data_IF_691442549934
#
_entry.id   IF_691442549934
#
_cell.length_a   1.000
_cell.length_b   1.000
_cell.length_c   1.000
_cell.angle_alpha   90.00
_cell.angle_beta   90.00
_cell.angle_gamma   90.00
#
_symmetry.space_group_name_H-M   'P 1'
#
loop_
_entity.id
_entity.type
_entity.pdbx_description
1 polymer ?
#
# COMPACT_ATOMS: atom_id res chain seq x y z
N UNK A 1 5.91 -3.81 -1.30
CA UNK A 1 6.30 -2.80 -2.69
C UNK A 1 7.97 -2.97 -2.91
N UNK A 2 8.18 -3.32 -3.65
CA UNK A 2 10.03 -3.58 -3.49
C UNK A 2 10.27 -3.44 -5.06
N UNK A 3 9.16 -3.12 -5.63
CA UNK A 3 9.84 -2.96 -7.59
C UNK A 3 9.64 -1.32 -8.33
N UNK A 4 10.62 -0.86 -7.45
CA UNK A 4 10.41 0.44 -7.95
C UNK A 4 11.72 1.06 -8.48
N UNK A 5 12.99 -0.39 -8.43
CA UNK A 5 14.40 -0.16 -8.65
C UNK A 5 14.53 -0.42 -10.36
N UNK A 6 13.43 -0.50 -11.35
CA UNK A 6 13.42 -0.81 -12.87
C UNK A 6 13.75 0.87 -13.17
N UNK A 7 12.77 1.56 -12.89
CA UNK A 7 12.46 3.17 -13.39
C UNK A 7 13.89 4.28 -13.30
N UNK A 8 14.51 3.93 -12.40
CA UNK A 8 15.68 4.90 -11.92
C UNK A 8 16.55 4.87 -12.66
N UNK A 9 17.08 3.65 -13.39
CA UNK A 9 18.54 3.07 -14.23
C UNK A 9 18.07 3.83 -15.29
N UNK A 10 16.85 4.40 -15.99
CA UNK A 10 16.22 4.33 -17.45
C UNK A 10 16.44 6.11 -17.57
N UNK A 11 16.04 6.65 -16.44
CA UNK A 11 15.68 7.85 -16.40
C UNK A 11 17.57 8.23 -16.63
N UNK A 12 18.06 7.76 -15.58
CA UNK A 12 19.70 8.47 -15.80
C UNK A 12 20.18 8.21 -17.05
N UNK A 13 20.13 6.75 -17.15
CA UNK A 13 20.35 6.76 -18.75
C UNK A 13 20.32 7.60 -19.71
N UNK A 14 18.80 8.30 -19.75
CA UNK A 14 18.03 9.23 -20.65
C UNK A 14 19.12 10.54 -20.61
N UNK A 15 19.26 11.00 -18.98
CA UNK A 15 20.03 11.74 -18.92
C UNK A 15 21.36 12.20 -18.94
N UNK A 16 21.99 11.02 -18.73
CA UNK A 16 23.30 11.47 -19.18
C UNK A 16 23.38 10.84 -20.63
N UNK A 17 22.52 10.66 -21.65
CA UNK A 17 22.93 10.64 -23.29
C UNK A 17 22.48 11.42 -23.57
N UNK A 18 21.40 12.55 -22.70
CA UNK A 18 21.33 13.89 -23.41
C UNK A 18 22.79 14.86 -22.72
N UNK A 19 23.46 14.41 -22.06
CA UNK A 19 24.62 15.43 -21.49
C UNK A 19 25.33 15.53 -22.56
N UNK A 20 26.04 14.24 -22.95
CA UNK A 20 26.39 13.50 -23.78
C UNK A 20 26.74 14.12 -25.30
N UNK A 21 24.98 14.45 -25.58
CA UNK A 21 24.69 14.52 -26.83
C UNK A 21 24.59 15.98 -27.11
N UNK A 22 24.55 16.93 -26.06
CA UNK A 22 24.70 18.71 -26.01
C UNK A 22 26.13 18.58 -26.24
N UNK A 23 27.02 17.76 -25.56
CA UNK A 23 28.61 18.29 -25.80
C UNK A 23 28.98 17.64 -26.92
N UNK A 24 28.56 16.52 -27.64
CA UNK A 24 28.43 16.36 -29.25
C UNK A 24 28.54 17.28 -30.12
N UNK A 25 26.69 17.73 -29.89
CA UNK A 25 26.47 18.61 -30.95
C UNK A 25 27.18 20.05 -30.35
N UNK A 26 28.24 20.40 -29.17
CA UNK A 26 28.65 21.76 -29.36
C UNK A 26 29.82 21.21 -30.40
N UNK A 27 31.09 20.14 -29.64
CA UNK A 27 32.28 20.19 -30.04
C UNK A 27 31.99 19.55 -31.62
N UNK A 28 30.59 19.48 -32.33
CA UNK A 28 30.84 19.26 -33.74
C UNK A 28 30.82 20.63 -34.55
N UNK A 29 30.71 21.75 -33.71
CA UNK A 29 30.68 23.12 -34.36
C UNK A 29 32.20 23.80 -33.68
N UNK A 30 33.13 22.62 -33.39
CA UNK A 30 34.51 22.98 -33.33
C UNK A 30 35.20 23.30 -34.97
N UNK A 31 36.64 23.87 -34.80
CA UNK A 31 37.37 23.57 -35.79
C UNK A 31 38.20 22.17 -35.94
N UNK A 32 38.38 21.53 -35.14
CA UNK A 32 38.91 20.02 -35.25
C UNK A 32 37.69 18.87 -34.98
N UNK A 33 36.42 19.44 -35.22
CA UNK A 33 35.19 18.93 -35.74
C UNK A 33 35.24 17.54 -37.11
N UNK A 34 35.32 16.30 -36.72
CA UNK A 34 35.50 15.54 -38.63
C UNK A 34 34.56 16.38 -39.61
N UNK A 35 34.68 16.78 -40.93
CA UNK A 35 34.56 16.93 -41.80
C UNK A 35 32.78 16.87 -42.04
N UNK A 36 32.47 15.77 -41.87
CA UNK A 36 31.17 15.48 -42.28
C UNK A 36 30.39 15.96 -40.85
N UNK A 37 30.45 15.84 -39.63
CA UNK A 37 29.70 16.47 -38.43
C UNK A 37 29.50 18.40 -38.46
N UNK A 38 30.92 18.43 -38.81
CA UNK A 38 31.26 20.23 -38.99
C UNK A 38 30.22 20.55 -40.38
N UNK A 39 30.06 19.44 -41.50
CA UNK A 39 29.15 19.96 -42.44
C UNK A 39 27.25 20.09 -42.31
N UNK A 40 26.92 19.20 -41.12
CA UNK A 40 25.93 18.87 -40.95
C UNK A 40 25.64 19.80 -40.15
N UNK A 41 26.59 20.13 -39.00
CA UNK A 41 25.88 21.38 -37.92
C UNK A 41 26.16 22.68 -38.20
N UNK A 42 26.72 22.63 -39.55
CA UNK A 42 26.14 23.85 -40.46
C UNK A 42 25.40 24.18 -41.00
N UNK A 43 24.08 23.28 -40.97
CA UNK A 43 22.70 23.58 -41.89
C UNK A 43 22.07 24.10 -41.08
N UNK A 44 21.32 24.78 -41.69
CA UNK A 44 19.99 25.90 -40.55
C UNK A 44 20.48 26.86 -40.17
N UNK A 45 21.06 27.58 -41.05
CA UNK A 45 21.86 28.93 -40.87
C UNK A 45 20.15 29.78 -40.83
N UNK A 46 19.80 30.08 -41.73
CA UNK A 46 18.84 30.46 -42.12
C UNK A 46 17.70 30.00 -41.74
N UNK A 47 16.60 31.15 -40.79
CA UNK A 47 15.29 30.58 -40.49
C UNK A 47 14.48 29.33 -41.55
N UNK A 48 14.69 29.76 -42.54
CA UNK A 48 13.59 28.36 -43.35
C UNK A 48 14.50 27.22 -43.64
N UNK A 49 15.62 27.06 -43.29
CA UNK A 49 16.39 25.89 -43.46
C UNK A 49 15.84 24.94 -42.66
N UNK A 50 16.04 23.80 -43.03
CA UNK A 50 16.25 22.48 -41.62
C UNK A 50 17.55 22.76 -40.91
N UNK A 51 17.42 21.40 -39.74
CA UNK A 51 18.60 21.77 -39.25
C UNK A 51 18.25 20.40 -38.18
N UNK A 52 19.78 19.62 -38.53
CA UNK A 52 19.96 18.80 -37.36
C UNK A 52 20.39 19.00 -35.52
N UNK A 53 21.80 19.57 -36.08
CA UNK A 53 22.38 20.30 -34.68
C UNK A 53 21.69 21.34 -33.78
N UNK A 54 20.88 21.71 -32.80
CA UNK A 54 20.39 23.07 -31.70
C UNK A 54 21.13 23.41 -31.71
N UNK A 55 22.44 23.55 -31.60
CA UNK A 55 23.54 24.03 -31.11
C UNK A 55 23.94 24.86 -31.88
N UNK A 56 24.10 26.79 -32.37
CA UNK A 56 24.04 27.28 -33.60
C UNK A 56 25.49 27.31 -33.85
N UNK A 57 26.13 28.06 -32.36
CA UNK A 57 27.59 28.55 -32.47
C UNK A 57 28.43 27.65 -31.74
N UNK A 58 29.65 27.94 -31.85
CA UNK A 58 30.59 27.20 -30.75
C UNK A 58 30.71 27.98 -29.71
N UNK A 59 30.73 29.59 -29.84
CA UNK A 59 30.85 30.57 -28.62
C UNK A 59 29.58 30.24 -27.84
N UNK A 60 28.66 29.53 -27.71
CA UNK A 60 27.26 29.11 -26.72
C UNK A 60 28.16 28.52 -26.19
N UNK A 61 27.13 28.57 -24.61
CA UNK A 61 27.54 28.19 -23.45
C UNK A 61 26.62 27.23 -23.81
N UNK A 62 26.92 25.71 -23.38
CA UNK A 62 26.14 24.52 -23.56
C UNK A 62 25.19 24.06 -22.23
N UNK A 63 25.58 25.25 -21.21
CA UNK A 63 24.42 25.18 -20.08
C UNK A 63 23.45 25.79 -20.23
N UNK A 64 24.10 27.19 -20.86
CA UNK A 64 22.64 28.41 -20.90
C UNK A 64 21.99 27.54 -22.53
N UNK A 65 22.64 26.63 -22.86
CA UNK A 65 21.54 26.42 -24.23
C UNK A 65 20.55 25.21 -23.66
N UNK A 66 20.97 24.12 -22.59
CA UNK A 66 20.13 23.36 -21.78
C UNK A 66 19.14 24.81 -20.88
N UNK A 67 19.67 25.08 -20.21
CA UNK A 67 18.06 26.17 -19.78
C UNK A 67 17.27 27.11 -20.32
N UNK A 68 17.42 27.03 -21.69
CA UNK A 68 17.04 27.97 -22.27
C UNK A 68 15.92 27.07 -23.24
N UNK A 69 16.24 26.37 -23.73
CA UNK A 69 15.14 25.17 -24.46
C UNK A 69 14.28 24.57 -22.80
N UNK A 70 13.11 24.55 -24.15
CA UNK A 70 11.95 23.60 -23.09
C UNK A 70 12.34 21.85 -23.05
N UNK A 71 12.92 21.44 -23.45
CA UNK A 71 13.00 20.06 -23.24
C UNK A 71 14.67 20.48 -21.94
N UNK A 72 15.37 20.96 -21.83
CA UNK A 72 16.21 20.95 -21.16
C UNK A 72 15.67 21.87 -19.80
N UNK A 73 14.92 23.08 -19.92
CA UNK A 73 14.45 23.09 -18.90
C UNK A 73 12.95 22.35 -17.99
N UNK A 74 12.46 22.08 -19.04
CA UNK A 74 11.55 20.77 -18.25
C UNK A 74 12.34 19.69 -17.93
N UNK A 75 13.50 19.08 -18.35
CA UNK A 75 14.56 18.11 -18.10
C UNK A 75 14.88 18.42 -16.42
N UNK A 76 15.16 19.16 -16.54
CA UNK A 76 15.98 19.65 -15.16
C UNK A 76 14.64 19.53 -13.74
N UNK A 77 13.57 19.90 -14.23
CA UNK A 77 12.61 19.80 -13.34
C UNK A 77 11.80 18.57 -12.80
N UNK A 78 11.76 17.88 -14.02
CA UNK A 78 11.26 16.66 -14.03
C UNK A 78 12.46 15.52 -12.92
N UNK A 79 13.74 15.84 -13.52
CA UNK A 79 14.93 15.29 -12.85
C UNK A 79 14.73 15.45 -11.27
N UNK A 80 14.83 16.90 -10.54
CA UNK A 80 14.65 17.27 -9.60
C UNK A 80 13.45 16.59 -8.59
N UNK A 81 12.07 16.60 -9.16
CA UNK A 81 10.93 16.30 -8.62
C UNK A 81 11.08 14.70 -8.62
N UNK A 82 11.71 13.47 -9.76
CA UNK A 82 11.98 12.48 -9.65
C UNK A 82 12.97 12.26 -8.24
N UNK A 83 14.28 12.88 -8.32
CA UNK A 83 14.98 12.50 -7.48
C UNK A 83 14.37 13.07 -5.88
N UNK A 84 13.26 13.93 -5.07
CA UNK A 84 13.03 14.22 -4.37
C UNK A 84 11.86 13.32 -3.84
N UNK A 85 10.71 12.73 -5.15
CA UNK A 85 10.00 11.48 -5.05
C UNK A 85 10.83 10.58 -4.27
N UNK A 86 12.01 10.02 -4.55
CA UNK A 86 12.45 8.74 -4.84
C UNK A 86 13.52 8.14 -3.54
N UNK A 87 14.20 9.40 -2.90
CA UNK A 87 14.60 9.74 -1.87
C UNK A 87 13.96 9.78 -1.02
N UNK A 88 12.39 10.46 -0.76
CA UNK A 88 11.69 10.58 0.51
C UNK A 88 10.57 8.95 0.47
N UNK A 89 10.59 8.25 -0.56
CA UNK A 89 10.01 7.36 -0.65
C UNK A 89 10.87 5.87 -0.24
N UNK A 90 11.75 6.40 0.69
CA UNK A 90 12.98 4.87 0.75
C UNK A 90 12.31 4.44 2.23
N UNK A 91 12.81 3.19 2.12
CA UNK A 91 12.11 2.68 3.74
C UNK A 91 12.29 3.30 4.99
N UNK A 92 13.61 4.00 5.00
CA UNK A 92 13.99 4.51 6.05
C UNK A 92 13.52 6.09 6.36
N UNK A 93 13.50 6.69 5.13
CA UNK A 93 12.57 8.35 5.46
C UNK A 93 10.96 7.48 5.60
N UNK A 94 10.52 6.84 4.82
CA UNK A 94 8.85 6.86 4.73
C UNK A 94 8.69 6.70 6.46
N UNK A 95 9.62 5.56 6.67
CA UNK A 95 8.56 4.66 8.18
C UNK A 95 8.91 6.18 9.18
N UNK A 96 10.65 6.86 9.35
CA UNK A 96 11.00 7.92 10.30
C UNK A 96 9.51 9.12 10.00
N UNK A 97 10.04 9.74 8.73
CA UNK A 97 9.03 10.93 8.82
C UNK A 97 7.81 10.66 7.72
N UNK A 98 6.73 10.24 7.97
CA UNK A 98 5.62 10.28 7.06
C UNK A 98 5.45 11.40 6.33
N UNK A 99 5.43 12.43 7.29
CA UNK A 99 4.77 13.65 6.08
C UNK A 99 5.41 13.92 5.29
N UNK A 100 6.87 14.08 5.31
CA UNK A 100 8.10 14.18 4.44
C UNK A 100 7.80 13.22 3.07
N UNK A 101 7.70 12.18 3.14
CA UNK A 101 7.30 10.93 2.29
C UNK A 101 6.29 11.78 1.92
N UNK A 102 5.06 12.04 2.25
CA UNK A 102 3.65 12.14 1.82
C UNK A 102 3.39 13.41 1.01
N UNK A 103 4.07 14.42 1.62
CA UNK A 103 4.25 16.09 0.96
C UNK A 103 4.90 15.97 -0.74
N UNK A 104 6.23 15.09 -0.50
CA UNK A 104 7.10 15.28 -1.30
C UNK A 104 6.72 14.07 -2.74
N UNK A 105 5.91 13.05 -2.55
CA UNK A 105 5.33 12.52 -3.05
C UNK A 105 4.52 13.31 -3.98
N UNK A 106 3.75 14.16 -3.53
CA UNK A 106 2.86 15.00 -5.07
C UNK A 106 2.92 15.33 -6.10
N UNK A 107 4.85 15.83 -5.82
CA UNK A 107 5.13 16.13 -6.78
C UNK A 107 5.34 15.41 -7.68
N UNK A 108 4.62 13.97 -7.95
CA UNK A 108 4.22 13.07 -9.45
C UNK A 108 3.04 14.12 -10.11
N UNK A 109 2.53 15.02 -9.61
CA UNK A 109 1.90 16.27 -10.75
C UNK A 109 2.91 17.02 -11.61
N UNK A 110 3.29 17.21 -10.73
CA UNK A 110 4.79 18.27 -11.91
C UNK A 110 5.63 17.51 -12.95
N UNK A 111 5.73 16.35 -11.90
CA UNK A 111 6.46 15.06 -12.83
C UNK A 111 5.62 14.54 -14.06
N UNK A 112 4.10 14.59 -14.24
CA UNK A 112 3.69 13.75 -15.21
C UNK A 112 3.39 15.22 -16.32
N UNK A 113 3.10 16.34 -15.31
CA UNK A 113 2.82 17.09 -16.24
C UNK A 113 4.04 17.72 -17.19
N UNK A 114 5.00 17.80 -16.36
CA UNK A 114 6.99 18.53 -17.09
C UNK A 114 6.78 17.13 -18.15
N UNK A 115 6.51 16.18 -17.92
CA UNK A 115 7.11 14.76 -19.35
C UNK A 115 5.96 15.14 -20.17
N UNK A 116 4.54 15.11 -20.31
CA UNK A 116 4.09 15.89 -21.34
C UNK A 116 4.33 17.06 -22.17
N UNK A 117 5.48 17.94 -21.33
CA UNK A 117 5.76 19.42 -22.27
C UNK A 117 7.33 18.87 -22.37
N UNK A 118 8.14 17.87 -21.95
CA UNK A 118 9.23 17.49 -22.16
C UNK A 118 9.75 17.69 -23.74
N UNK A 119 8.87 16.79 -24.44
CA UNK A 119 8.86 16.54 -25.70
C UNK A 119 8.78 17.59 -26.66
N UNK A 120 7.95 18.60 -26.33
CA UNK A 120 7.11 19.70 -27.15
C UNK A 120 8.05 20.23 -27.81
N UNK A 121 9.58 20.22 -27.43
CA UNK A 121 10.47 21.60 -28.11
C UNK A 121 11.32 20.75 -29.13
N UNK A 122 10.65 19.19 -29.71
CA UNK A 122 11.28 18.59 -30.51
C UNK A 122 12.56 18.52 -30.88
N UNK A 123 13.37 18.62 -29.55
CA UNK A 123 15.12 18.88 -29.93
C UNK A 123 15.64 17.82 -30.90
N UNK A 124 14.93 16.69 -30.33
CA UNK A 124 15.66 15.33 -30.99
C UNK A 124 15.07 15.51 -32.60
N UNK A 125 15.94 15.86 -33.50
CA UNK A 125 15.73 15.83 -34.81
C UNK A 125 16.17 14.53 -35.45
N UNK A 126 15.51 14.08 -36.62
CA UNK A 126 16.43 13.07 -37.39
C UNK A 126 15.63 13.86 -38.87
N UNK A 127 16.36 12.85 -39.82
CA UNK A 127 15.91 13.31 -41.49
C UNK A 127 14.45 12.47 -41.77
N UNK A 128 13.89 13.57 -42.40
CA UNK A 128 12.30 13.55 -43.02
C UNK A 128 12.33 12.32 -44.15
N UNK A 129 11.00 11.75 -43.71
CA UNK A 129 11.24 10.61 -44.31
C UNK A 129 10.90 10.88 -46.11
N UNK A 130 10.54 12.05 -46.72
CA UNK A 130 10.67 12.37 -48.09
C UNK A 130 12.40 12.84 -48.52
N UNK A 131 12.90 13.13 -47.45
CA UNK A 131 14.64 13.89 -48.03
C UNK A 131 15.13 12.47 -47.78
N UNK A 132 15.01 11.27 -46.91
CA UNK A 132 15.59 9.80 -47.30
C UNK A 132 14.97 9.37 -48.52
N UNK A 133 13.81 9.38 -49.04
CA UNK A 133 13.97 9.10 -50.32
C UNK A 133 14.69 9.17 -51.43
N UNK A 134 15.48 10.58 -51.24
CA UNK A 134 15.61 11.07 -52.09
C UNK A 134 17.80 11.25 -51.83
N UNK A 135 17.93 11.55 -50.49
CA UNK A 135 19.10 11.35 -50.36
C UNK A 135 19.58 9.88 -49.66
N UNK A 136 20.63 9.26 -50.60
CA UNK A 136 20.33 8.09 -49.99
C UNK A 136 22.09 8.08 -48.92
N UNK A 137 21.71 7.96 -47.53
CA UNK A 137 22.05 8.01 -46.79
C UNK A 137 23.67 7.13 -46.28
N UNK A 138 23.47 6.60 -46.94
CA UNK A 138 25.12 5.28 -46.94
C UNK A 138 25.81 6.27 -48.01
N UNK A 139 25.40 6.08 -48.92
CA UNK A 139 26.15 7.37 -50.13
C UNK A 139 26.92 8.48 -50.37
N UNK A 140 25.80 9.58 -50.06
CA UNK A 140 26.08 10.56 -49.37
C UNK A 140 26.83 11.30 -48.15
N UNK A 141 26.63 9.72 -46.76
CA UNK A 141 27.72 10.42 -46.19
C UNK A 141 28.58 10.50 -46.26
N UNK A 142 29.73 9.71 -47.65
CA UNK A 142 30.95 9.90 -47.79
C UNK A 142 31.05 10.73 -48.97
N UNK A 143 30.36 11.30 -49.49
CA UNK A 143 30.03 12.72 -50.81
C UNK A 143 29.23 13.55 -50.07
N UNK A 144 30.12 14.17 -49.29
CA UNK A 144 29.23 15.25 -48.47
C UNK A 144 29.62 16.69 -49.06
N UNK A 145 30.53 16.61 -49.66
CA UNK A 145 31.52 17.88 -51.03
C UNK A 145 30.64 17.97 -51.98
N UNK A 146 29.92 16.71 -52.38
CA UNK A 146 29.04 17.14 -53.46
C UNK A 146 27.24 17.72 -53.22
N UNK A 147 26.95 17.31 -51.97
CA UNK A 147 25.80 18.18 -51.41
C UNK A 147 25.29 19.18 -52.30
N UNK A 148 23.99 18.92 -52.99
CA UNK A 148 23.72 20.58 -53.74
C UNK A 148 23.70 20.51 -55.20
N UNK A 149 25.54 19.63 -55.64
CA UNK A 149 25.75 19.99 -56.49
C UNK A 149 25.74 18.71 -57.41
N UNK A 150 25.23 17.59 -56.91
CA UNK A 150 25.19 16.25 -57.88
C UNK A 150 23.38 16.22 -57.39
N UNK A 151 22.10 15.55 -58.63
CA UNK A 151 20.97 15.27 -58.12
C UNK A 151 21.14 13.86 -57.45
N UNK A 152 21.99 12.77 -57.15
CA UNK A 152 21.95 11.88 -56.46
C UNK A 152 22.04 12.02 -54.81
N UNK A 153 22.79 13.45 -54.48
CA UNK A 153 22.55 14.01 -53.31
C UNK A 153 22.32 15.27 -52.66
N UNK A 154 21.06 15.22 -52.89
CA UNK A 154 20.12 16.67 -52.78
C UNK A 154 20.84 16.89 -50.90
N UNK A 155 19.99 18.16 -50.57
CA UNK A 155 20.13 18.35 -49.25
C UNK A 155 19.73 17.93 -48.57
N UNK A 156 20.20 17.36 -47.27
CA UNK A 156 19.38 16.62 -46.66
C UNK A 156 18.64 17.27 -45.62
N UNK A 157 16.65 16.78 -45.43
CA UNK A 157 16.33 17.74 -44.70
C UNK A 157 15.72 17.09 -43.43
N UNK A 158 15.67 17.72 -42.26
CA UNK A 158 15.48 17.55 -41.20
C UNK A 158 14.04 17.80 -40.11
N UNK A 159 13.68 17.30 -39.33
CA UNK A 159 12.57 17.64 -38.34
C UNK A 159 12.41 16.60 -36.60
N UNK A 160 12.34 17.33 -36.43
CA UNK A 160 12.00 17.54 -34.83
C UNK A 160 10.60 16.25 -34.95
N UNK A 161 11.08 15.46 -33.82
CA UNK A 161 10.57 14.17 -33.68
C UNK A 161 9.05 14.63 -33.06
N UNK A 162 8.07 13.86 -33.41
CA UNK A 162 6.91 14.38 -32.53
C UNK A 162 7.17 14.02 -31.02
N UNK A 163 6.57 14.79 -29.98
CA UNK A 163 5.62 13.99 -28.86
C UNK A 163 5.10 12.86 -28.73
N UNK A 164 5.44 11.43 -28.09
CA UNK A 164 4.37 10.82 -27.97
C UNK A 164 4.17 10.47 -26.35
N UNK A 165 5.24 10.73 -25.69
CA UNK A 165 4.68 10.30 -23.57
C UNK A 165 3.06 10.57 -23.68
N UNK A 166 2.55 11.98 -24.25
CA UNK A 166 1.58 12.00 -23.66
C UNK A 166 0.18 10.66 -24.02
N UNK A 167 0.65 9.45 -25.24
CA UNK A 167 -0.30 8.96 -25.38
C UNK A 167 -0.22 7.71 -24.24
N UNK A 168 0.77 7.32 -23.76
CA UNK A 168 1.39 6.78 -22.93
C UNK A 168 0.84 6.99 -21.29
N UNK A 169 0.77 8.58 -21.01
CA UNK A 169 0.54 9.03 -19.59
C UNK A 169 -1.39 9.40 -20.16
N UNK A 170 -1.59 9.44 -20.60
CA UNK A 170 -3.68 9.70 -20.92
C UNK A 170 -4.05 8.67 -20.76
N UNK A 171 -4.02 7.53 -21.09
CA UNK A 171 -4.70 6.12 -20.48
C UNK A 171 -5.12 5.85 -18.80
N UNK A 172 -3.43 6.24 -18.40
CA UNK A 172 -3.27 5.72 -16.84
C UNK A 172 -3.95 6.95 -16.31
N UNK A 173 -3.83 8.40 -17.01
CA UNK A 173 -3.84 9.94 -16.02
C UNK A 173 -5.85 9.57 -16.18
N UNK A 174 -6.92 8.94 -17.00
CA UNK A 174 -8.25 9.13 -16.96
C UNK A 174 -8.75 7.94 -16.04
N UNK A 175 -7.57 6.78 -16.08
CA UNK A 175 -8.21 5.91 -14.93
C UNK A 175 -8.02 6.39 -13.26
N UNK A 176 -6.85 7.35 -13.13
CA UNK A 176 -6.75 7.76 -11.80
C UNK A 176 -7.21 8.71 -11.34
N UNK A 177 -8.15 9.44 -12.64
CA UNK A 177 -8.84 10.91 -12.69
C UNK A 177 -10.33 10.06 -12.36
N UNK A 178 -10.80 8.72 -12.78
CA UNK A 178 -12.02 8.13 -12.65
C UNK A 178 -12.07 8.02 -10.99
N UNK A 179 -10.90 7.02 -10.54
CA UNK A 179 -10.88 6.55 -9.69
C UNK A 179 -11.15 7.64 -8.51
N UNK A 180 -10.17 8.70 -8.87
CA UNK A 180 -10.32 9.89 -7.60
C UNK A 180 -12.11 10.76 -7.85
N UNK A 181 -12.76 10.53 -8.67
CA UNK A 181 -14.07 10.82 -8.42
C UNK A 181 -15.06 10.11 -8.16
N UNK A 182 -14.80 8.53 -8.68
CA UNK A 182 -15.19 7.58 -7.37
C UNK A 182 -15.39 7.77 -5.50
N UNK A 183 -13.58 7.91 -5.60
CA UNK A 183 -13.69 8.17 -4.00
C UNK A 183 -14.27 9.69 -3.35
N UNK A 184 -13.66 10.42 -4.32
CA UNK A 184 -14.67 11.96 -4.02
C UNK A 184 -16.32 11.94 -3.96
N UNK A 185 -17.28 10.77 -4.36
CA UNK A 185 -18.28 10.44 -4.02
C UNK A 185 -18.64 9.82 -2.90
N UNK A 186 -17.86 8.50 -3.00
CA UNK A 186 -17.92 8.41 -1.24
C UNK A 186 -17.39 8.74 0.08
N UNK A 187 -16.61 9.56 -0.35
CA UNK A 187 -15.86 10.46 0.79
C UNK A 187 -17.43 11.62 1.41
N UNK A 188 -18.09 12.34 -0.26
CA UNK A 188 -19.31 13.09 0.48
C UNK A 188 -20.45 12.71 0.69
N UNK A 189 -20.73 11.06 1.20
CA UNK A 189 -21.83 10.49 1.81
C UNK A 189 -21.05 10.58 2.99
N UNK A 190 -22.52 11.22 4.09
CA UNK A 190 -22.49 11.35 6.03
C UNK A 190 -22.16 9.86 6.31
N UNK A 191 -21.58 10.11 7.36
CA UNK A 191 -21.57 9.14 8.38
C UNK A 191 -21.82 9.27 9.45
N UNK A 192 -22.96 8.60 10.36
CA UNK A 192 -23.30 9.37 11.63
C UNK A 192 -22.63 8.47 12.49
N UNK A 193 -22.24 9.06 13.39
CA UNK A 193 -21.95 8.57 14.60
C UNK A 193 -22.53 8.05 15.69
N UNK A 194 -22.65 6.70 16.18
CA UNK A 194 -23.86 6.31 17.14
C UNK A 194 -23.74 6.14 18.26
N UNK A 195 -22.51 5.63 18.29
CA UNK A 195 -22.11 5.09 19.89
C UNK A 195 -20.01 5.49 19.93
N UNK A 196 -19.62 5.86 20.88
CA UNK A 196 -18.27 5.89 21.50
C UNK A 196 -18.20 5.21 22.48
N UNK A 197 -17.12 4.59 22.69
CA UNK A 197 -16.70 3.76 23.80
C UNK A 197 -15.43 3.69 23.67
N UNK A 198 -14.63 3.92 25.34
CA UNK A 198 -13.25 4.09 25.61
C UNK A 198 -13.39 3.08 26.15
N UNK A 199 -12.26 1.97 25.66
CA UNK A 199 -11.87 0.95 26.49
C UNK A 199 -10.59 1.09 27.50
N UNK A 200 -10.21 0.32 28.66
CA UNK A 200 -9.06 0.73 29.44
C UNK A 200 -8.13 -0.18 28.53
N UNK A 201 -6.90 0.59 29.03
CA UNK A 201 -5.24 0.33 27.67
C UNK A 201 -5.29 1.12 26.24
N UNK A 202 -6.41 2.56 26.68
CA UNK A 202 -5.97 3.52 25.58
C UNK A 202 -6.57 2.76 24.13
N UNK A 203 -8.06 2.10 24.55
CA UNK A 203 -8.41 1.66 22.68
C UNK A 203 -9.64 2.50 22.76
N UNK A 204 -10.11 3.37 21.48
CA UNK A 204 -11.13 4.03 20.87
C UNK A 204 -12.46 2.85 20.10
N UNK A 205 -13.44 2.54 20.73
CA UNK A 205 -14.56 2.31 19.80
C UNK A 205 -15.44 2.89 19.40
N UNK A 206 -15.45 3.07 17.82
CA UNK A 206 -16.61 4.27 17.36
C UNK A 206 -17.23 3.20 16.47
N UNK A 207 -18.93 3.52 16.80
CA UNK A 207 -19.57 2.63 16.10
C UNK A 207 -20.41 3.63 14.87
N UNK A 208 -20.78 3.15 13.73
CA UNK A 208 -20.92 4.14 12.79
C UNK A 208 -22.25 4.05 11.77
N UNK A 209 -22.78 4.63 11.44
CA UNK A 209 -24.03 4.29 10.30
C UNK A 209 -23.72 4.91 9.12
N UNK A 210 -23.34 4.06 7.80
CA UNK A 210 -23.14 4.80 6.40
C UNK A 210 -24.69 4.76 5.07
N UNK A 211 -25.10 5.20 4.46
CA UNK A 211 -26.27 4.92 4.00
C UNK A 211 -25.52 3.82 2.81
N UNK A 212 -26.21 2.90 2.28
CA UNK A 212 -25.90 2.09 1.52
C UNK A 212 -24.91 0.83 1.49
N UNK A 213 -23.55 1.21 3.41
CA UNK A 213 -22.86 0.39 3.50
C UNK A 213 -23.12 -0.77 3.29
N UNK A 214 -22.36 -1.86 3.06
CA UNK A 214 -22.56 -2.95 3.16
C UNK A 214 -20.69 -3.53 3.41
N UNK A 215 -20.17 -4.12 4.43
CA UNK A 215 -19.14 -4.99 4.52
C UNK A 215 -19.49 -6.69 4.35
N UNK A 216 -18.02 -6.93 4.67
CA UNK A 216 -18.24 -8.59 4.65
C UNK A 216 -17.01 -8.48 6.22
N UNK A 217 -16.92 -9.69 6.95
CA UNK A 217 -16.33 -9.69 8.04
C UNK A 217 -14.74 -9.78 7.79
N UNK A 218 -14.01 -9.27 8.56
CA UNK A 218 -12.24 -8.66 8.10
C UNK A 218 -12.23 -7.77 7.62
N UNK A 219 -13.29 -7.08 6.59
CA UNK A 219 -12.78 -6.08 5.97
C UNK A 219 -12.48 -4.80 6.66
N UNK A 220 -11.26 -3.74 6.10
CA UNK A 220 -10.90 -2.54 6.62
C UNK A 220 -11.86 -1.46 5.81
N UNK A 221 -11.72 -0.22 6.59
CA UNK A 221 -11.84 1.24 6.43
C UNK A 221 -10.58 2.15 6.33
N UNK A 222 -11.19 3.29 5.42
CA UNK A 222 -10.11 4.09 5.37
C UNK A 222 -10.83 5.71 6.27
N UNK A 223 -10.76 5.89 7.35
CA UNK A 223 -11.10 6.96 8.56
C UNK A 223 -9.91 8.32 8.35
N UNK A 224 -10.96 9.64 8.07
CA UNK A 224 -10.27 10.53 8.10
C UNK A 224 -11.59 11.57 9.11
N UNK A 225 -10.43 12.16 10.02
CA UNK A 225 -11.25 13.43 10.61
C UNK A 225 -11.09 14.86 11.16
N UNK A 226 -11.89 15.51 10.41
CA UNK A 226 -11.80 16.80 9.99
C UNK A 226 -11.40 17.79 11.49
N UNK A 227 -11.62 17.56 11.92
CA UNK A 227 -11.52 18.35 13.20
C UNK A 227 -9.39 17.66 13.67
N UNK A 228 -8.85 16.60 13.21
CA UNK A 228 -7.24 16.00 13.83
C UNK A 228 -6.56 16.73 12.52
N UNK A 229 -6.82 16.48 11.56
CA UNK A 229 -6.33 16.52 9.75
C UNK A 229 -7.49 16.18 8.99
N UNK A 230 -7.66 17.20 7.55
CA UNK A 230 -8.04 16.95 6.24
C UNK A 230 -7.80 16.52 5.79
N UNK A 231 -6.63 15.96 5.34
CA UNK A 231 -5.52 15.30 4.61
C UNK A 231 -5.63 14.28 4.30
N UNK A 232 -4.95 13.60 6.11
CA UNK A 232 -4.64 12.42 6.43
C UNK A 232 -5.94 11.36 6.55
N UNK A 233 -5.89 9.68 5.91
CA UNK A 233 -6.53 8.90 6.04
C UNK A 233 -5.93 7.62 6.87
N UNK A 234 -6.21 6.90 7.43
CA UNK A 234 -5.93 6.14 8.49
C UNK A 234 -7.18 4.57 8.25
N UNK A 235 -6.25 3.36 8.01
CA UNK A 235 -6.59 2.50 7.57
C UNK A 235 -7.17 1.77 8.80
N UNK A 236 -8.28 1.14 9.43
CA UNK A 236 -9.03 0.57 10.16
C UNK A 236 -9.80 -0.48 10.18
N UNK A 237 -9.34 -2.08 10.57
CA UNK A 237 -10.17 -3.13 10.45
C UNK A 237 -11.19 -3.06 11.32
N UNK A 238 -12.90 -3.09 10.08
CA UNK A 238 -13.48 -3.35 10.79
C UNK A 238 -14.01 -4.96 11.66
N UNK A 239 -14.74 -4.37 12.97
CA UNK A 239 -15.04 -4.85 14.16
C UNK A 239 -16.27 -5.77 14.57
N UNK A 240 -17.02 -5.17 13.68
CA UNK A 240 -18.16 -5.30 13.62
C UNK A 240 -18.26 -6.55 12.95
N UNK A 241 -19.79 -7.72 12.95
CA UNK A 241 -19.79 -8.21 12.06
C UNK A 241 -21.14 -7.44 10.73
N UNK A 242 -21.15 -8.40 9.24
CA UNK A 242 -21.27 -7.61 8.53
C UNK A 242 -23.36 -7.63 8.76
N UNK A 243 -23.71 -8.75 9.73
CA UNK A 243 -25.03 -8.75 10.29
C UNK A 243 -25.51 -7.87 11.47
N UNK A 244 -24.49 -7.14 11.93
CA UNK A 244 -24.91 -5.92 12.56
C UNK A 244 -24.94 -4.55 12.28
N UNK A 245 -25.96 -3.60 12.41
CA UNK A 245 -27.21 -2.98 11.97
C UNK A 245 -25.91 -1.49 11.69
N UNK A 246 -24.79 -1.81 12.25
CA UNK A 246 -23.76 -0.43 12.06
C UNK A 246 -22.48 -1.12 12.14
N UNK A 247 -22.04 -0.34 11.33
CA UNK A 247 -19.85 -0.94 11.72
C UNK A 247 -19.11 0.13 12.73
N UNK A 248 -18.03 -0.94 13.26
CA UNK A 248 -17.55 -0.59 14.23
C UNK A 248 -15.86 -0.70 13.85
N UNK A 249 -15.17 0.17 14.27
CA UNK A 249 -13.88 0.44 14.63
C UNK A 249 -12.97 0.42 15.73
N UNK A 250 -12.00 -0.50 16.58
CA UNK A 250 -11.36 -0.10 17.21
C UNK A 250 -9.95 0.62 17.34
N UNK A 251 -9.82 1.71 17.49
CA UNK A 251 -8.52 2.59 17.60
C UNK A 251 -7.75 2.40 18.36
N UNK A 252 -6.26 1.72 18.57
CA UNK A 252 -5.51 1.94 19.94
C UNK A 252 -4.83 3.23 19.61
N UNK A 253 -4.60 3.84 20.71
CA UNK A 253 -3.82 4.98 20.65
C UNK A 253 -2.17 4.79 20.78
N UNK A 254 -1.32 5.14 19.07
CA UNK A 254 -0.03 4.33 19.10
C UNK A 254 0.25 5.66 18.64
N UNK A 255 0.01 6.22 17.71
CA UNK A 255 0.93 7.72 17.34
C UNK A 255 -0.08 8.94 17.30
N UNK A 256 0.56 9.99 16.67
CA UNK A 256 -0.01 11.33 16.86
C UNK A 256 -1.90 11.72 16.32
N UNK A 257 -2.05 10.97 15.29
CA UNK A 257 -3.29 11.17 14.79
C UNK A 257 -3.91 10.48 15.29
N UNK A 258 -4.01 9.28 15.99
CA UNK A 258 -4.90 7.99 16.74
C UNK A 258 -4.92 9.14 18.29
N UNK A 259 -3.83 9.76 19.07
CA UNK A 259 -4.21 10.23 19.97
C UNK A 259 -4.42 11.47 20.33
N UNK A 260 -4.75 12.23 18.89
CA UNK A 260 -5.36 13.45 18.42
C UNK A 260 -6.83 13.12 18.57
N UNK A 261 -6.96 11.83 18.02
CA UNK A 261 -8.61 11.30 17.85
C UNK A 261 -9.04 10.96 18.75
N UNK A 262 -8.56 10.12 20.12
CA UNK A 262 -8.72 9.66 21.00
C UNK A 262 -8.93 10.85 22.03
N UNK A 263 -8.41 11.46 21.73
CA UNK A 263 -8.21 13.20 22.86
C UNK A 263 -9.76 13.93 22.78
N UNK A 264 -9.86 14.24 20.83
CA UNK A 264 -11.21 14.58 19.80
C UNK A 264 -12.88 13.99 20.86
N UNK A 265 -12.35 12.70 20.60
CA UNK A 265 -13.59 11.47 20.64
C UNK A 265 -13.79 11.33 22.62
N UNK A 266 -12.46 10.70 23.67
CA UNK A 266 -12.51 10.62 24.56
C UNK A 266 -12.28 11.15 25.87
N UNK A 267 -12.41 12.19 25.54
CA UNK A 267 -12.01 13.73 26.82
C UNK A 267 -12.81 13.09 28.20
N UNK A 268 -11.92 12.20 28.91
CA UNK A 268 -12.80 11.66 30.00
C UNK A 268 -12.57 13.14 30.94
N UNK A 269 -14.39 13.63 31.56
CA UNK A 269 -14.72 14.19 32.41
C UNK A 269 -15.27 15.61 32.21
N UNK A 270 -16.23 15.75 31.86
CA UNK A 270 -17.33 16.50 32.90
C UNK A 270 -18.76 16.47 32.34
N UNK A 271 -18.41 16.54 31.03
CA UNK A 271 -20.16 16.88 30.16
C UNK A 271 -20.54 15.48 29.54
N UNK A 272 -21.60 15.14 29.01
CA UNK A 272 -21.88 14.76 28.35
C UNK A 272 -22.01 15.04 26.85
N UNK A 273 -21.30 14.78 25.81
CA UNK A 273 -21.00 15.39 24.85
C UNK A 273 -22.24 14.46 23.97
N UNK A 274 -23.48 15.32 23.81
CA UNK A 274 -24.35 15.22 22.80
C UNK A 274 -23.98 14.64 21.39
N UNK A 275 -24.21 13.57 20.85
CA UNK A 275 -23.34 13.04 19.20
C UNK A 275 -23.39 14.08 18.16
N UNK A 276 -24.25 14.80 18.36
CA UNK A 276 -23.74 16.28 17.18
C UNK A 276 -22.76 16.69 17.38
N UNK A 277 -22.06 17.26 18.65
CA UNK A 277 -20.98 17.71 18.51
C UNK A 277 -19.78 16.92 18.60
N UNK A 278 -19.86 16.04 18.25
CA UNK A 278 -18.54 15.30 17.97
C UNK A 278 -17.78 15.41 16.70
N UNK A 279 -16.67 15.32 16.65
CA UNK A 279 -16.34 15.75 15.29
C UNK A 279 -17.00 15.03 13.79
N UNK A 280 -16.77 15.30 12.71
CA UNK A 280 -17.51 14.72 11.52
C UNK A 280 -15.99 13.48 11.02
N UNK A 281 -17.00 12.57 11.03
CA UNK A 281 -15.56 12.14 10.21
C UNK A 281 -16.26 11.32 8.69
N UNK A 282 -15.06 11.27 7.94
CA UNK A 282 -15.18 10.39 6.88
C UNK A 282 -14.94 8.96 6.65
N UNK A 283 -15.72 8.14 6.03
CA UNK A 283 -15.35 6.75 5.79
C UNK A 283 -15.24 6.36 4.40
N UNK A 284 -14.25 5.77 4.04
CA UNK A 284 -13.89 5.38 2.26
C UNK A 284 -13.16 3.71 2.82
N UNK A 285 -14.25 2.77 1.76
CA UNK A 285 -14.37 1.49 2.02
C UNK A 285 -15.94 1.11 1.65
N UNK A 286 -15.92 0.05 1.79
CA UNK A 286 -14.79 -1.40 2.96
C UNK A 286 -13.71 -1.82 1.71
N UNK A 287 -12.73 -2.26 2.66
CA UNK A 287 -11.34 -2.99 1.47
C UNK A 287 -11.37 -4.40 1.52
N UNK A 288 -11.52 -5.07 0.68
CA UNK A 288 -11.11 -6.58 0.73
C UNK A 288 -9.80 -6.87 1.74
N UNK A 289 -9.84 -7.95 2.36
CA UNK A 289 -8.61 -8.47 3.34
C UNK A 289 -8.67 -10.32 3.07
N UNK A 290 -7.79 -10.74 3.31
CA UNK A 290 -6.93 -12.15 3.22
C UNK A 290 -8.31 -13.05 4.18
N UNK A 291 -8.46 -12.23 5.37
CA UNK A 291 -8.98 -13.18 6.09
C UNK A 291 -10.46 -13.62 6.25
N UNK A 292 -11.45 -13.23 4.62
CA UNK A 292 -12.42 -13.49 4.25
C UNK A 292 -12.19 -15.08 4.06
N UNK A 293 -11.51 -15.37 3.74
CA UNK A 293 -11.14 -16.98 2.77
C UNK A 293 -11.52 -17.85 4.24
N UNK A 294 -11.78 -17.24 5.75
CA UNK A 294 -11.92 -17.94 6.74
C UNK A 294 -13.16 -19.43 6.97
N UNK A 295 -13.60 -18.67 6.06
CA UNK A 295 -15.08 -19.35 5.90
C UNK A 295 -14.41 -20.52 4.70
N UNK A 296 -13.70 -20.46 3.60
CA UNK A 296 -12.97 -21.49 2.49
C UNK A 296 -13.09 -22.67 3.48
N UNK A 297 -11.77 -22.37 4.31
CA UNK A 297 -11.72 -23.67 5.03
C UNK A 297 -12.26 -24.58 5.96
N UNK A 298 -12.31 -25.73 5.73
CA UNK A 298 -12.94 -26.59 6.79
C UNK A 298 -12.08 -26.48 8.30
N UNK A 299 -10.85 -25.87 8.50
CA UNK A 299 -10.14 -25.92 9.89
C UNK A 299 -9.22 -24.40 9.32
N UNK A 300 -9.73 -23.89 10.29
CA UNK A 300 -8.78 -22.15 10.33
C UNK A 300 -8.59 -21.92 11.68
N UNK A 301 -6.95 -21.52 11.23
CA UNK A 301 -6.51 -21.09 12.40
C UNK A 301 -6.26 -19.30 12.59
N UNK A 302 -6.37 -18.99 13.80
CA UNK A 302 -6.83 -17.53 13.80
C UNK A 302 -5.62 -16.87 14.32
N UNK A 303 -4.53 -16.22 13.86
CA UNK A 303 -3.46 -15.74 15.14
C UNK A 303 -3.39 -14.36 15.35
N UNK A 304 -3.85 -13.84 16.29
CA UNK A 304 -3.36 -12.66 16.71
C UNK A 304 -2.52 -12.14 17.28
N UNK A 305 -1.47 -11.10 16.98
CA UNK A 305 -1.01 -10.46 18.15
C UNK A 305 -1.78 -8.83 18.33
N UNK A 306 -1.31 -8.58 19.89
CA UNK A 306 -1.79 -6.98 20.32
C UNK A 306 -3.31 -6.79 19.47
N UNK A 307 -3.32 -5.42 18.97
CA UNK A 307 -4.52 -5.31 18.20
C UNK A 307 -4.71 -5.94 16.91
N UNK A 308 -4.02 -6.22 16.23
CA UNK A 308 -3.83 -7.46 15.36
C UNK A 308 -5.35 -8.58 15.61
N UNK A 309 -6.18 -8.45 16.41
CA UNK A 309 -6.89 -9.00 17.18
C UNK A 309 -8.35 -8.67 16.03
N UNK A 310 -8.34 -7.53 16.08
CA UNK A 310 -9.37 -6.95 15.67
C UNK A 310 -10.16 -7.20 14.37
N UNK A 311 -9.57 -7.73 12.99
CA UNK A 311 -10.12 -9.02 11.92
C UNK A 311 -10.99 -9.47 12.58
N UNK A 312 -10.44 -10.60 13.74
CA UNK A 312 -10.46 -11.77 13.95
C UNK A 312 -12.06 -11.44 15.34
N UNK A 313 -12.36 -10.38 14.91
CA UNK A 313 -13.30 -10.02 16.13
C UNK A 313 -14.21 -10.26 15.20
N UNK A 314 -14.58 -9.69 14.45
CA UNK A 314 -15.62 -9.68 13.02
C UNK A 314 -15.64 -10.83 12.47
N UNK A 315 -15.08 -11.57 12.31
CA UNK A 315 -15.12 -13.28 12.05
C UNK A 315 -15.81 -14.11 12.95
N UNK A 316 -15.35 -13.71 14.12
CA UNK A 316 -15.70 -14.93 15.31
C UNK A 316 -17.12 -14.32 15.37
N UNK A 317 -17.77 -12.62 15.37
CA UNK A 317 -18.71 -12.29 15.38
C UNK A 317 -19.78 -12.72 14.30
N UNK A 318 -19.15 -13.06 13.21
CA UNK A 318 -20.10 -13.19 11.83
C UNK A 318 -20.40 -14.62 11.46
N UNK A 319 -19.26 -15.73 12.30
CA UNK A 319 -19.47 -17.28 13.08
C UNK A 319 -20.61 -17.52 13.31
N UNK A 320 -20.72 -16.46 15.17
CA UNK A 320 -21.59 -16.99 16.09
C UNK A 320 -23.10 -16.19 14.97
N UNK A 321 -23.09 -15.18 14.44
CA UNK A 321 -24.55 -14.55 13.60
C UNK A 321 -24.67 -15.76 12.80
N UNK A 322 -23.75 -16.18 12.00
CA UNK A 322 -24.39 -17.22 10.89
C UNK A 322 -24.51 -19.18 11.39
N UNK A 323 -24.17 -19.51 12.79
CA UNK A 323 -24.68 -20.33 13.53
C UNK A 323 -25.55 -19.99 14.07
N UNK A 324 -26.22 -18.85 14.91
CA UNK A 324 -27.48 -18.88 15.20
C UNK A 324 -28.67 -18.66 14.40
N UNK A 325 -28.27 -18.35 12.85
CA UNK A 325 -29.14 -18.83 11.79
C UNK A 325 -29.70 -20.29 11.12
N UNK A 326 -30.70 -21.10 11.40
CA UNK A 326 -30.53 -22.39 10.90
C UNK A 326 -30.46 -22.66 9.60
N UNK A 327 -30.67 -21.84 8.70
CA UNK A 327 -30.38 -21.91 7.44
C UNK A 327 -29.16 -21.72 7.01
N UNK A 328 -28.12 -21.69 7.63
CA UNK A 328 -26.97 -21.48 6.79
C UNK A 328 -26.14 -22.23 7.48
N UNK A 329 -25.46 -23.44 6.56
CA UNK A 329 -24.47 -24.34 6.17
C UNK A 329 -23.06 -23.65 6.27
N UNK A 330 -22.29 -23.73 7.24
CA UNK A 330 -20.82 -23.37 7.36
C UNK A 330 -19.85 -24.83 7.16
N UNK A 331 -18.80 -24.41 5.86
CA UNK A 331 -17.87 -25.47 6.13
C UNK A 331 -16.64 -25.20 6.67
N UNK A 332 -16.78 -24.49 7.27
CA UNK A 332 -15.79 -24.43 8.25
C UNK A 332 -16.18 -25.34 9.83
N UNK A 333 -15.52 -26.05 10.35
CA UNK A 333 -15.85 -27.10 11.36
C UNK A 333 -15.13 -26.72 12.73
N UNK A 334 -13.96 -26.36 12.48
CA UNK A 334 -13.15 -26.26 13.11
C UNK A 334 -12.39 -24.73 13.44
N UNK A 335 -12.46 -23.67 14.50
CA UNK A 335 -11.50 -23.06 14.64
C UNK A 335 -10.55 -23.01 15.84
N UNK A 336 -9.26 -22.71 15.45
CA UNK A 336 -8.34 -22.45 16.87
C UNK A 336 -8.36 -20.88 16.39
N UNK A 337 -8.43 -20.64 17.69
CA UNK A 337 -7.70 -19.22 17.85
C UNK A 337 -6.96 -18.48 19.11
N UNK A 338 -5.28 -18.11 18.35
CA UNK A 338 -4.41 -18.14 19.20
C UNK A 338 -4.31 -16.36 19.22
N UNK A 339 -4.56 -15.59 20.66
CA UNK A 339 -4.21 -14.41 20.80
C UNK A 339 -2.86 -13.87 21.34
N UNK A 340 -2.03 -13.33 21.19
CA UNK A 340 -1.19 -12.93 21.68
C UNK A 340 -1.25 -11.61 22.51
N UNK A 341 -0.81 -11.30 23.64
CA UNK A 341 -0.72 -10.23 24.24
C UNK A 341 0.21 -9.99 25.43
N UNK A 342 0.76 -8.51 25.57
CA UNK A 342 1.62 -8.33 26.53
C UNK A 342 0.72 -7.49 27.50
N UNK A 343 -0.58 -6.89 27.49
CA UNK A 343 -1.38 -6.35 28.02
C UNK A 343 -2.63 -7.40 28.64
N UNK A 344 -2.82 -7.41 29.59
CA UNK A 344 -3.91 -7.48 30.62
C UNK A 344 -5.40 -7.12 29.73
N UNK A 345 -5.16 -5.71 29.92
CA UNK A 345 -6.29 -5.05 30.40
C UNK A 345 -7.12 -5.32 28.72
N UNK A 346 -5.84 -5.25 28.01
CA UNK A 346 -6.55 -5.18 26.53
C UNK A 346 -7.58 -6.51 26.09
N UNK A 347 -7.49 -7.44 27.07
CA UNK A 347 -8.40 -8.30 26.90
C UNK A 347 -10.02 -8.26 27.26
N UNK A 348 -9.70 -7.44 28.26
CA UNK A 348 -11.30 -7.00 28.83
C UNK A 348 -12.93 -6.74 27.48
N UNK A 349 -12.39 -6.48 26.40
CA UNK A 349 -13.56 -6.11 25.47
C UNK A 349 -13.95 -6.71 24.70
N UNK A 350 -12.35 -7.91 24.72
CA UNK A 350 -12.85 -9.36 23.69
C UNK A 350 -12.81 -10.34 24.32
N UNK A 351 -12.84 -10.82 25.59
CA UNK A 351 -13.25 -11.66 26.52
C UNK A 351 -14.87 -12.17 26.38
N UNK A 352 -15.44 -11.26 26.65
CA UNK A 352 -16.90 -11.17 26.42
C UNK A 352 -17.33 -11.31 25.18
N UNK A 353 -16.81 -11.36 24.44
CA UNK A 353 -16.94 -12.11 22.81
C UNK A 353 -16.90 -13.27 23.13
N UNK A 354 -15.44 -13.89 23.11
CA UNK A 354 -15.12 -15.64 23.33
C UNK A 354 -16.21 -16.22 24.13
N UNK A 355 -16.69 -15.72 25.42
CA UNK A 355 -17.61 -16.38 26.19
C UNK A 355 -18.80 -16.70 25.89
N UNK A 356 -19.47 -14.90 25.19
CA UNK A 356 -20.56 -15.61 24.22
C UNK A 356 -20.69 -16.76 22.78
N UNK A 357 -19.64 -16.70 22.06
CA UNK A 357 -19.31 -17.66 21.25
C UNK A 357 -19.27 -19.05 22.26
N UNK A 358 -18.52 -19.36 22.85
CA UNK A 358 -18.28 -20.69 23.26
C UNK A 358 -19.86 -21.07 23.88
N UNK A 359 -20.30 -20.13 24.92
CA UNK A 359 -21.91 -20.76 25.64
C UNK A 359 -23.08 -20.95 24.41
N UNK A 360 -22.60 -20.34 23.18
CA UNK A 360 -23.42 -20.07 22.34
C UNK A 360 -23.69 -22.03 21.39
N UNK A 361 -21.72 -21.63 21.51
CA UNK A 361 -21.89 -23.45 20.59
C UNK A 361 -21.90 -24.25 21.02
N UNK A 362 -21.82 -24.60 22.90
CA UNK A 362 -22.05 -25.20 23.69
C UNK A 362 -23.22 -25.71 23.77
N UNK A 363 -24.46 -24.50 23.50
CA UNK A 363 -25.83 -24.78 23.42
C UNK A 363 -26.50 -25.80 22.15
N UNK A 364 -25.50 -25.92 21.39
CA UNK A 364 -25.61 -26.52 19.71
C UNK A 364 -24.75 -27.97 19.81
N UNK A 365 -24.31 -28.26 20.58
CA UNK A 365 -23.53 -29.50 20.78
C UNK A 365 -22.69 -29.15 20.18
N UNK A 366 -21.95 -28.09 19.90
CA UNK A 366 -20.85 -27.62 18.83
C UNK A 366 -19.28 -27.39 20.26
N UNK A 367 -19.58 -27.91 21.11
CA UNK A 367 -18.33 -28.16 22.05
C UNK A 367 -17.34 -27.63 21.61
N UNK A 368 -16.53 -28.37 20.77
CA UNK A 368 -15.59 -28.56 19.85
C UNK A 368 -15.22 -27.79 18.99
N UNK A 369 -16.10 -26.46 18.59
CA UNK A 369 -16.06 -25.96 17.95
C UNK A 369 -15.06 -24.76 17.62
N UNK A 370 -14.57 -24.36 18.75
CA UNK A 370 -13.80 -22.97 19.14
C UNK A 370 -12.86 -23.34 19.90
N UNK A 371 -11.66 -23.47 20.13
CA UNK A 371 -10.32 -23.68 20.71
C UNK A 371 -9.65 -22.25 21.05
N UNK A 372 -10.13 -21.48 22.00
CA UNK A 372 -8.93 -19.93 21.85
C UNK A 372 -7.51 -20.66 23.01
N UNK A 373 -6.57 -20.12 22.79
CA UNK A 373 -5.54 -19.95 23.12
C UNK A 373 -5.16 -18.47 23.56
N UNK A 374 -5.02 -17.96 24.71
CA UNK A 374 -4.45 -17.09 25.22
C UNK A 374 -3.19 -16.84 25.98
N UNK A 375 -1.86 -16.22 25.03
CA UNK A 375 -1.07 -15.84 25.59
C UNK A 375 -0.48 -14.64 26.02
N UNK A 376 -0.29 -14.39 27.37
CA UNK A 376 0.06 -13.16 28.14
C UNK A 376 1.39 -13.16 28.17
N UNK A 377 2.16 -12.27 27.37
CA UNK A 377 3.93 -12.07 27.23
C UNK A 377 4.50 -11.26 27.87
N UNK A 378 3.43 -10.42 28.68
CA UNK A 378 4.24 -8.79 29.70
C UNK A 378 3.57 -9.07 30.77
N UNK A 379 4.28 -9.95 32.53
CA UNK A 379 3.88 -10.19 33.00
C UNK A 379 4.58 -9.60 34.33
N UNK A 380 3.96 -9.33 35.65
CA UNK A 380 4.89 -8.98 36.43
C UNK A 380 4.56 -9.80 37.52
N UNK A 381 5.77 -9.60 38.42
CA UNK A 381 5.94 -10.74 39.65
C UNK A 381 4.72 -10.88 40.89
N UNK A 382 4.48 -9.50 41.10
CA UNK A 382 2.95 -9.44 41.56
C UNK A 382 1.69 -10.40 40.93
N UNK A 383 1.70 -10.37 39.50
CA UNK A 383 0.26 -10.66 38.82
C UNK A 383 0.74 -12.24 38.85
N UNK A 384 2.18 -12.85 38.72
CA UNK A 384 2.01 -14.25 38.82
C UNK A 384 1.82 -14.51 40.49
N UNK A 385 2.28 -14.73 41.06
CA UNK A 385 1.62 -14.41 42.44
C UNK A 385 0.22 -14.59 42.76
N UNK A 386 -0.83 -13.57 42.21
CA UNK A 386 -2.23 -13.62 42.14
C UNK A 386 -2.53 -14.64 41.42
N UNK A 387 -2.02 -15.12 40.20
CA UNK A 387 -2.37 -16.10 39.35
C UNK A 387 -2.06 -17.75 39.92
N UNK A 388 -1.34 -17.64 40.26
CA UNK A 388 -0.79 -18.72 41.23
C UNK A 388 -1.54 -19.49 42.25
N UNK A 389 -2.01 -18.30 43.06
CA UNK A 389 -2.77 -18.79 44.42
C UNK A 389 -3.94 -19.06 43.69
N UNK A 390 -4.65 -18.29 42.78
CA UNK A 390 -6.00 -19.05 41.54
C UNK A 390 -6.29 -20.00 40.96
N UNK A 391 -5.24 -20.57 40.42
CA UNK A 391 -4.87 -21.88 39.36
C UNK A 391 -5.95 -23.17 39.75
N UNK A 392 -6.18 -23.31 40.84
CA UNK A 392 -7.41 -24.10 40.81
C UNK A 392 -8.51 -24.01 40.79
N UNK A 393 -9.21 -22.71 40.45
CA UNK A 393 -10.07 -21.93 39.96
C UNK A 393 -10.21 -22.58 38.66
N UNK A 394 -12.01 -22.74 38.42
CA UNK A 394 -12.79 -23.17 37.01
C UNK A 394 -12.35 -22.23 36.01
N UNK A 395 -12.54 -20.85 36.24
CA UNK A 395 -12.40 -19.92 35.48
C UNK A 395 -10.94 -19.09 35.22
N UNK A 396 -10.69 -18.53 34.36
CA UNK A 396 -8.88 -17.72 34.58
C UNK A 396 -9.53 -16.38 34.92
N UNK A 397 -8.54 -16.46 36.40
CA UNK A 397 -9.23 -15.04 36.86
C UNK A 397 -8.43 -13.44 36.19
N UNK A 398 -7.74 -13.82 34.93
CA UNK A 398 -7.39 -12.52 34.00
C UNK A 398 -8.59 -12.50 33.25
N UNK A 399 -9.13 -13.40 32.31
CA UNK A 399 -10.39 -13.18 31.36
C UNK A 399 -11.29 -13.67 31.50
N UNK A 400 -11.78 -14.54 32.64
CA UNK A 400 -13.14 -14.80 33.41
C UNK A 400 -13.37 -16.27 32.65
N UNK A 401 -12.52 -16.58 31.34
CA UNK A 401 -13.11 -17.76 30.42
C UNK A 401 -13.11 -18.65 31.23
N UNK A 402 -13.29 -20.12 30.47
CA UNK A 402 -12.92 -21.26 31.06
C UNK A 402 -11.66 -21.95 30.48
N UNK A 403 -11.20 -21.46 29.20
CA UNK A 403 -9.82 -21.98 29.32
C UNK A 403 -9.05 -21.23 29.81
N UNK A 404 -7.73 -21.60 30.49
CA UNK A 404 -6.59 -20.71 31.27
C UNK A 404 -6.12 -19.66 30.20
N UNK A 405 -5.65 -18.98 30.59
CA UNK A 405 -4.14 -17.82 29.83
C UNK A 405 -2.78 -18.49 30.12
N UNK A 406 -2.20 -18.75 29.27
CA UNK A 406 -0.74 -19.24 29.22
C UNK A 406 0.34 -18.00 29.03
N UNK A 407 1.32 -18.44 29.77
CA UNK A 407 2.46 -17.41 30.50
C UNK A 407 3.56 -17.54 29.62
N UNK A 408 3.98 -16.75 28.59
CA UNK A 408 5.20 -16.72 27.61
C UNK A 408 4.61 -16.45 26.33
N UNK A 409 5.68 -17.31 25.42
CA UNK A 409 5.20 -17.52 24.06
C UNK A 409 4.94 -18.72 23.06
N UNK A 410 3.74 -19.05 22.52
CA UNK A 410 3.51 -19.79 22.15
C UNK A 410 4.82 -20.83 21.18
N UNK A 411 4.95 -21.86 21.96
CA UNK A 411 5.39 -23.33 21.21
C UNK A 411 4.74 -23.71 19.53
N UNK A 412 5.15 -23.02 18.68
CA UNK A 412 5.03 -22.65 17.24
C UNK A 412 5.21 -24.51 16.94
N UNK A 413 6.63 -24.79 17.18
CA UNK A 413 6.44 -26.39 16.74
C UNK A 413 5.58 -27.02 16.78
N UNK A 414 5.58 -27.25 18.59
CA UNK A 414 5.01 -28.15 19.09
C UNK A 414 2.95 -28.03 19.05
N UNK A 415 2.66 -26.59 18.64
CA UNK A 415 1.37 -26.20 18.40
C UNK A 415 1.06 -27.05 16.83
N UNK A 416 2.03 -26.61 15.62
CA UNK A 416 2.05 -27.00 14.48
C UNK A 416 2.22 -28.32 14.38
N UNK A 417 3.04 -29.34 15.66
CA UNK A 417 2.39 -30.82 15.37
C UNK A 417 1.47 -31.43 15.61
N UNK A 418 0.71 -30.88 16.78
CA UNK A 418 -0.07 -31.03 17.14
C UNK A 418 -1.34 -30.65 16.41
N UNK A 419 -1.51 -30.14 15.72
CA UNK A 419 -2.60 -29.95 14.34
C UNK A 419 -2.40 -30.43 13.42
N UNK A 420 -1.29 -31.24 12.94
CA UNK A 420 -1.23 -31.57 11.80
C UNK A 420 -1.40 -32.94 12.29
N UNK A 421 -1.00 -33.78 13.27
CA UNK A 421 -1.55 -34.94 13.81
C UNK A 421 -2.72 -34.94 14.18
N UNK A 422 -3.86 -34.30 14.76
CA UNK A 422 -5.34 -33.77 15.03
C UNK A 422 -5.91 -33.98 13.87
N UNK A 423 -5.22 -32.90 12.39
CA UNK A 423 -6.34 -33.00 11.14
C UNK A 423 -6.01 -33.64 10.19
N UNK A 424 -5.16 -35.00 10.22
CA UNK A 424 -4.80 -35.66 8.72
C UNK A 424 -6.01 -35.38 7.65
N UNK A 425 -4.65 -35.39 6.29
CA UNK A 425 -5.73 -35.33 5.36
C UNK A 425 -6.68 -33.42 5.10
N UNK A 426 -6.62 -32.48 5.79
CA UNK A 426 -7.20 -31.59 5.75
C UNK A 426 -5.99 -30.54 5.11
N UNK A 427 -6.73 -29.18 4.39
CA UNK A 427 -5.92 -28.15 4.18
C UNK A 427 -6.56 -27.39 5.29
N UNK A 428 -5.53 -26.46 6.20
CA UNK A 428 -5.79 -25.73 7.18
C UNK A 428 -5.42 -24.25 6.85
N UNK A 429 -6.36 -23.48 7.25
CA UNK A 429 -6.15 -22.28 6.78
C UNK A 429 -5.01 -21.68 7.77
N UNK A 430 -4.14 -20.58 7.60
CA UNK A 430 -3.48 -20.20 8.85
C UNK A 430 -3.07 -18.61 8.81
N UNK A 431 -4.25 -18.08 9.12
CA UNK A 431 -4.72 -16.48 9.21
C UNK A 431 -3.72 -15.96 10.14
N UNK A 432 -2.92 -14.85 9.86
CA UNK A 432 -2.02 -14.22 10.57
C UNK A 432 -2.41 -12.46 10.65
N UNK A 433 -2.35 -11.67 11.97
CA UNK A 433 -2.32 -10.87 11.68
C UNK A 433 -1.82 -9.92 13.33
N UNK A 434 -0.13 -9.52 13.15
CA UNK A 434 0.39 -8.82 14.13
C UNK A 434 2.08 -8.71 13.50
N UNK A 435 2.70 -8.58 14.26
CA UNK A 435 4.36 -8.02 13.89
C UNK A 435 4.96 -9.16 12.96
N UNK A 436 5.78 -8.15 11.85
CA UNK A 436 6.53 -9.24 10.91
C UNK A 436 7.28 -10.25 11.05
N UNK A 437 8.17 -9.90 12.20
CA UNK A 437 8.79 -11.22 12.61
C UNK A 437 7.91 -12.33 12.96
N UNK A 438 6.71 -12.21 13.49
CA UNK A 438 5.99 -13.30 14.06
C UNK A 438 5.80 -13.57 12.49
N UNK A 439 5.16 -12.86 12.02
CA UNK A 439 4.93 -13.74 10.36
C UNK A 439 5.68 -14.47 9.72
N UNK A 440 7.29 -14.05 9.83
CA UNK A 440 8.61 -14.96 8.94
C UNK A 440 8.51 -16.49 10.01
N UNK A 441 8.08 -16.10 11.22
CA UNK A 441 7.91 -17.40 11.93
C UNK A 441 6.90 -18.29 11.41
N UNK A 442 5.87 -17.76 11.37
CA UNK A 442 4.72 -18.57 11.23
C UNK A 442 4.90 -19.38 9.87
N UNK A 443 5.08 -18.41 8.74
CA UNK A 443 5.02 -18.75 7.30
C UNK A 443 6.41 -19.74 7.27
N UNK A 444 7.09 -20.03 8.23
CA UNK A 444 8.25 -20.99 8.23
C UNK A 444 7.87 -22.55 8.89
N UNK A 445 6.66 -22.15 9.62
CA UNK A 445 6.28 -23.21 10.19
C UNK A 445 4.90 -24.15 9.20
N UNK A 446 4.05 -22.94 8.51
CA UNK A 446 3.58 -23.74 7.76
C UNK A 446 3.97 -24.53 6.54
N UNK A 447 5.00 -23.73 6.59
CA UNK A 447 6.09 -24.83 5.47
C UNK A 447 6.66 -26.15 5.77
N UNK A 448 7.42 -26.13 6.78
CA UNK A 448 8.27 -26.93 7.65
C UNK A 448 6.71 -28.50 7.99
N UNK A 449 5.52 -27.89 8.18
CA UNK A 449 4.45 -28.74 8.92
C UNK A 449 3.63 -29.29 7.45
N UNK A 450 3.48 -28.88 6.69
CA UNK A 450 3.01 -29.47 5.48
C UNK A 450 3.37 -30.09 4.66
N UNK A 451 2.69 -31.38 4.58
CA UNK A 451 2.82 -32.64 4.31
C UNK A 451 2.84 -32.40 2.43
N UNK A 452 3.59 -33.30 1.81
CA UNK A 452 4.03 -33.55 0.35
C UNK A 452 2.73 -34.59 0.14
N UNK A 453 2.49 -35.74 1.06
CA UNK A 453 1.50 -36.45 0.69
C UNK A 453 0.38 -36.30 1.05
N UNK A 454 -0.65 -36.44 0.20
CA UNK A 454 -2.05 -35.66 0.58
C UNK A 454 -2.92 -36.44 1.50
N UNK A 455 -2.30 -37.49 2.01
CA UNK A 455 -3.22 -38.10 3.44
C UNK A 455 -2.56 -37.52 5.09
N UNK A 456 -1.72 -36.22 4.25
CA UNK A 456 -1.26 -35.61 5.99
C UNK A 456 -1.63 -34.11 5.43
N UNK A 457 -1.38 -33.54 6.62
CA UNK A 457 -1.87 -32.08 7.07
C UNK A 457 -1.22 -30.96 5.89
N UNK A 458 -2.23 -30.33 4.94
CA UNK A 458 -1.50 -29.07 4.52
C UNK A 458 -1.63 -28.00 5.02
N UNK A 459 -1.00 -26.82 5.58
CA UNK A 459 -1.09 -25.74 5.73
C UNK A 459 -1.31 -24.65 4.70
N UNK A 460 -1.73 -24.02 4.79
CA UNK A 460 -2.11 -22.61 3.68
C UNK A 460 -1.57 -20.84 4.43
N UNK A 461 -0.72 -20.61 4.24
CA UNK A 461 -0.79 -19.43 5.56
C UNK A 461 -0.93 -18.47 4.50
N UNK A 462 -1.49 -17.25 5.23
CA UNK A 462 -2.51 -16.09 4.68
C UNK A 462 -1.78 -15.03 6.07
N UNK A 463 -1.29 -14.11 5.40
CA UNK A 463 -1.04 -12.89 6.27
C UNK A 463 -1.48 -11.71 5.55
N UNK A 464 -1.82 -11.06 6.92
CA UNK A 464 -2.99 -9.82 7.03
C UNK A 464 -1.89 -8.17 7.23
N UNK A 465 -1.66 -7.32 6.56
CA UNK A 465 -0.82 -6.54 7.37
C UNK A 465 -1.43 -5.25 6.86
N UNK A 466 -1.59 -4.75 7.98
CA UNK A 466 -2.10 -2.99 7.89
C UNK A 466 -1.10 -2.14 8.26
#
# INVERSE_FOLDING_TARGET
>A
MSNFAPFFPNAAIHIVAHLINIERYHNSQSKEAGELQKKLSGLGKSPNESYLNPIRTYEMNTTGEVLTTIAGVTGVVITVALVLIMTSSTELIRRSCYEVFWYTHHLFVVFFIGLIIHGMGQLIRGQTSQSLLLHNVTYCKDHYLEWEKVTQCPLPQFSGKKPVAWKWVLSPVVLYICERIVRFWRFQQEVVITKVVTHSSGVLELHMKKHGFKMEAGQYIFLQCSSVSSLEWHPFTLTSAPEEDFFSVHIRVVGDWTAALFKAFGEEKKAFKELWMLPRLAVDGPYGSATTDVFHYRVSVCIAAGIGVTPFASILKSIWYKCCNPNTVLALQKVYFYWICRDPSAFEWFADLLFLLETKMAEKGKNDFLSYHIFLTGWDESQATHIALHYDDKMDVITGLRQKTFYGRPNWDNEFKQLAEKHPSNSIGVFFCGPKTLSKILQKMCSSYSSVDPRGAQFNYNEESF
#
